data_IF_827630367873
#
_entry.id   IF_827630367873
#
_cell.length_a   1.000
_cell.length_b   1.000
_cell.length_c   1.000
_cell.angle_alpha   90.00
_cell.angle_beta   90.00
_cell.angle_gamma   90.00
#
_symmetry.space_group_name_H-M   'P 1'
#
loop_
_entity.id
_entity.type
_entity.pdbx_description
1 polymer ?
#
# COMPACT_ATOMS: atom_id res chain seq x y z
N UNK A 1 9.91 -21.77 23.08
CA UNK A 1 8.80 -23.20 22.84
C UNK A 1 9.39 -23.60 21.34
N UNK A 2 8.79 -25.28 21.71
CA UNK A 2 8.76 -25.70 20.11
C UNK A 2 7.11 -25.97 20.11
N UNK A 3 6.81 -25.73 18.63
CA UNK A 3 5.69 -25.88 17.85
C UNK A 3 6.09 -26.86 17.03
N UNK A 4 4.66 -27.73 17.23
CA UNK A 4 4.83 -29.38 16.24
C UNK A 4 3.84 -28.99 15.24
N UNK A 5 3.92 -29.07 14.13
CA UNK A 5 2.62 -29.35 12.94
C UNK A 5 1.66 -30.82 13.24
N UNK A 6 0.45 -30.79 13.62
CA UNK A 6 -0.38 -31.95 13.70
C UNK A 6 -0.49 -32.34 12.81
N UNK A 7 -0.88 -31.73 11.25
CA UNK A 7 -0.53 -32.29 10.36
C UNK A 7 1.16 -32.84 9.61
N UNK A 8 1.62 -33.21 10.37
CA UNK A 8 3.25 -33.51 9.76
C UNK A 8 3.33 -32.48 8.80
N UNK A 9 2.83 -31.60 7.74
CA UNK A 9 3.05 -31.31 6.75
C UNK A 9 4.64 -29.94 6.94
N UNK A 10 5.08 -29.49 8.01
CA UNK A 10 6.01 -28.74 8.29
C UNK A 10 6.90 -29.36 9.36
N UNK A 11 7.72 -29.17 9.10
CA UNK A 11 8.73 -29.19 10.30
C UNK A 11 8.84 -28.48 11.91
N UNK A 12 9.03 -29.24 12.35
CA UNK A 12 9.22 -28.85 13.64
C UNK A 12 9.78 -27.75 13.98
N UNK A 13 9.00 -26.03 14.63
CA UNK A 13 10.00 -25.24 14.87
C UNK A 13 10.34 -24.43 15.96
N UNK A 14 10.91 -23.76 16.35
CA UNK A 14 11.74 -23.21 17.28
C UNK A 14 11.41 -21.29 18.04
N UNK A 15 10.56 -21.22 18.62
CA UNK A 15 10.42 -19.98 18.66
C UNK A 15 11.26 -19.05 20.14
N UNK A 16 12.24 -18.37 20.19
CA UNK A 16 12.47 -17.80 21.51
C UNK A 16 11.70 -16.07 21.31
N UNK A 17 12.06 -15.72 22.47
CA UNK A 17 11.23 -14.02 22.95
C UNK A 17 11.71 -14.17 24.43
N UNK A 18 12.33 -12.64 24.66
CA UNK A 18 12.65 -12.31 25.75
C UNK A 18 11.71 -11.94 26.67
N UNK A 19 10.70 -11.74 26.28
CA UNK A 19 9.52 -11.24 27.17
C UNK A 19 9.00 -12.79 27.59
N UNK A 20 8.86 -12.82 29.33
CA UNK A 20 9.02 -13.86 30.09
C UNK A 20 7.85 -13.57 30.53
N UNK A 21 6.80 -12.93 30.45
CA UNK A 21 5.26 -12.77 30.48
C UNK A 21 4.57 -13.34 29.43
N UNK A 22 4.94 -13.11 28.39
CA UNK A 22 4.08 -13.50 26.95
C UNK A 22 3.46 -15.13 27.04
N UNK A 23 2.63 -15.42 26.80
CA UNK A 23 1.59 -16.53 26.74
C UNK A 23 2.24 -17.19 25.23
N UNK A 24 2.17 -18.49 24.68
CA UNK A 24 2.82 -19.08 23.49
C UNK A 24 2.03 -19.08 22.26
N UNK A 25 0.93 -18.16 22.45
CA UNK A 25 0.16 -17.47 21.64
C UNK A 25 0.73 -16.16 21.09
N UNK A 26 0.59 -15.03 21.86
CA UNK A 26 1.28 -14.10 22.00
C UNK A 26 2.93 -14.12 21.17
N UNK A 27 3.29 -15.06 21.43
CA UNK A 27 4.69 -15.06 20.74
C UNK A 27 4.60 -15.28 19.29
N UNK A 28 3.98 -16.19 19.31
CA UNK A 28 3.29 -17.09 17.54
C UNK A 28 2.43 -15.77 16.82
N UNK A 29 1.79 -15.04 17.34
CA UNK A 29 1.26 -13.59 16.71
C UNK A 29 2.11 -12.95 16.55
N UNK A 30 2.91 -11.80 17.39
CA UNK A 30 4.47 -11.30 16.85
C UNK A 30 5.01 -11.93 15.82
N UNK A 31 5.32 -12.78 16.18
CA UNK A 31 6.00 -14.31 14.71
C UNK A 31 5.65 -13.80 13.85
N UNK A 32 4.36 -14.15 13.67
CA UNK A 32 3.26 -13.79 12.29
C UNK A 32 3.12 -12.17 11.35
N UNK A 33 3.58 -11.47 12.55
CA UNK A 33 3.86 -9.77 11.87
C UNK A 33 4.69 -9.99 11.77
N UNK A 34 6.22 -10.33 11.39
CA UNK A 34 6.99 -9.94 10.59
C UNK A 34 6.89 -10.24 9.25
N UNK A 35 5.83 -11.16 8.88
CA UNK A 35 5.46 -11.55 7.70
C UNK A 35 4.79 -9.77 6.82
N UNK A 36 3.98 -9.22 7.43
CA UNK A 36 3.60 -7.81 7.45
C UNK A 36 4.97 -6.55 6.65
N UNK A 37 6.10 -7.16 7.35
CA UNK A 37 6.92 -6.24 6.75
C UNK A 37 7.79 -6.75 5.44
N UNK A 38 7.82 -7.73 5.28
CA UNK A 38 7.77 -8.19 3.76
C UNK A 38 6.88 -7.69 2.62
N UNK A 39 5.66 -7.73 3.11
CA UNK A 39 4.59 -7.31 2.23
C UNK A 39 4.89 -5.29 2.39
N UNK A 40 5.23 -4.91 2.96
CA UNK A 40 5.58 -3.52 3.43
C UNK A 40 6.87 -3.09 2.08
N UNK A 41 7.52 -4.42 2.25
CA UNK A 41 9.02 -3.80 1.45
C UNK A 41 8.44 -4.48 0.28
N UNK A 42 7.93 -5.05 0.02
CA UNK A 42 7.44 -5.65 -1.63
C UNK A 42 6.23 -4.42 -1.92
N UNK A 43 5.15 -3.73 -1.52
CA UNK A 43 4.92 -2.35 -2.14
C UNK A 43 5.83 -1.49 -2.11
N UNK A 44 6.61 -1.03 -0.80
CA UNK A 44 7.56 0.16 -1.46
C UNK A 44 8.74 -0.35 -2.65
N UNK A 45 8.71 -0.88 -3.09
CA UNK A 45 9.53 -1.37 -4.39
C UNK A 45 8.76 -1.26 -5.46
N UNK A 46 7.42 -1.97 -5.49
CA UNK A 46 6.94 -2.01 -6.84
C UNK A 46 5.86 -0.80 -7.21
N UNK A 47 5.37 -0.46 -5.84
CA UNK A 47 4.65 1.25 -6.11
C UNK A 47 5.44 2.62 -5.96
N UNK A 48 6.49 2.50 -4.71
CA UNK A 48 7.16 3.21 -5.01
C UNK A 48 8.68 3.91 -5.59
N UNK A 49 9.03 3.09 -6.14
CA UNK A 49 10.47 2.57 -7.15
C UNK A 49 11.28 2.62 -6.35
N UNK A 50 11.14 2.02 -4.76
CA UNK A 50 12.66 1.68 -4.03
C UNK A 50 13.58 1.11 -4.61
N UNK A 51 13.59 0.35 -5.49
CA UNK A 51 14.88 -0.70 -6.29
C UNK A 51 15.26 0.39 -6.94
N UNK A 52 14.57 1.35 -7.76
CA UNK A 52 14.94 2.04 -8.90
C UNK A 52 15.32 3.65 -8.63
N UNK A 53 16.23 4.02 -7.38
CA UNK A 53 15.61 5.70 -6.97
C UNK A 53 16.86 6.18 -8.05
N UNK A 54 16.66 6.81 -9.47
CA UNK A 54 17.15 7.83 -10.16
C UNK A 54 18.29 9.00 -9.59
N UNK A 55 18.60 8.41 -8.12
CA UNK A 55 19.58 9.49 -7.65
C UNK A 55 21.05 9.28 -7.70
N UNK A 56 21.55 10.06 -8.04
CA UNK A 56 23.30 10.13 -8.39
C UNK A 56 24.34 10.01 -7.17
N UNK A 57 24.44 10.65 -5.89
CA UNK A 57 25.06 9.94 -4.67
C UNK A 57 24.48 9.61 -3.66
N UNK A 58 24.85 8.65 -3.13
CA UNK A 58 24.74 7.50 -1.77
C UNK A 58 23.69 8.29 -0.54
N UNK A 59 24.28 9.52 -0.36
CA UNK A 59 23.55 10.17 0.56
C UNK A 59 22.15 10.32 0.07
N UNK A 60 21.93 10.93 -1.05
CA UNK A 60 20.19 10.97 -1.56
C UNK A 60 19.42 9.40 -1.88
N UNK A 61 20.62 8.78 -2.44
CA UNK A 61 19.80 7.13 -1.55
C UNK A 61 19.06 6.93 -0.22
N UNK A 62 20.26 7.05 0.66
CA UNK A 62 19.90 7.16 2.02
C UNK A 62 18.92 7.92 2.47
N UNK A 63 18.77 8.45 2.07
CA UNK A 63 17.74 9.55 2.67
C UNK A 63 16.11 9.30 1.73
N UNK A 64 15.91 9.16 0.90
CA UNK A 64 15.09 8.76 0.10
C UNK A 64 14.16 6.96 0.18
N UNK A 65 15.23 6.22 0.46
CA UNK A 65 14.88 4.99 1.25
C UNK A 65 13.19 5.18 2.62
N UNK A 66 14.45 5.61 3.19
CA UNK A 66 13.20 5.92 4.85
C UNK A 66 11.67 6.59 4.55
N UNK A 67 12.42 7.94 3.60
CA UNK A 67 11.09 8.65 3.29
C UNK A 67 9.88 7.81 2.61
N UNK A 68 10.59 6.59 1.47
CA UNK A 68 9.44 5.99 0.95
C UNK A 68 8.27 5.14 1.81
N UNK A 69 8.94 4.28 2.77
CA UNK A 69 8.59 3.55 3.87
C UNK A 69 8.01 4.35 4.61
N UNK A 70 7.82 5.59 4.79
CA UNK A 70 7.31 6.30 5.79
C UNK A 70 6.05 7.08 4.90
N UNK A 71 6.34 7.49 3.77
CA UNK A 71 4.70 7.57 2.76
C UNK A 71 3.92 6.34 2.53
N UNK A 72 4.74 5.12 2.41
CA UNK A 72 3.12 3.98 2.61
C UNK A 72 2.67 4.27 3.35
N UNK A 73 3.45 4.40 5.06
CA UNK A 73 2.67 4.13 6.21
C UNK A 73 1.42 5.40 6.01
N UNK A 74 1.97 6.91 5.58
CA UNK A 74 1.00 7.46 5.10
C UNK A 74 -0.25 7.59 3.76
N UNK A 75 0.14 6.77 3.49
CA UNK A 75 -0.75 6.44 1.93
C UNK A 75 -1.85 6.10 2.84
N UNK A 76 -1.95 4.40 3.84
CA UNK A 76 -2.52 3.63 3.90
C UNK A 76 -2.93 4.29 5.12
N UNK A 77 -2.58 5.07 6.16
CA UNK A 77 -3.34 5.74 7.21
C UNK A 77 -4.33 6.67 6.75
N UNK A 78 -4.05 7.62 5.48
CA UNK A 78 -5.03 9.07 4.96
C UNK A 78 -6.07 7.53 4.43
N UNK A 79 -6.02 6.76 3.77
CA UNK A 79 -7.08 5.47 3.03
C UNK A 79 -8.13 5.07 4.59
N UNK A 80 -7.47 4.75 5.38
CA UNK A 80 -8.20 4.09 6.82
C UNK A 80 -8.87 5.32 7.54
N UNK A 81 -8.46 6.75 7.81
CA UNK A 81 -9.13 8.15 7.90
C UNK A 81 -10.40 8.39 7.42
N UNK A 82 -9.80 8.44 5.69
CA UNK A 82 -10.62 9.22 4.91
C UNK A 82 -11.51 8.11 3.69
N UNK A 83 -11.79 7.53 4.34
CA UNK A 83 -12.05 5.59 3.09
C UNK A 83 -13.44 6.20 2.30
N UNK A 84 -14.18 6.86 3.00
CA UNK A 84 -15.41 7.51 2.27
C UNK A 84 -15.66 8.64 0.97
N UNK A 85 -14.11 9.30 1.50
CA UNK A 85 -14.02 9.98 0.00
C UNK A 85 -13.21 9.16 -1.00
N UNK A 86 -12.45 8.49 -0.32
CA UNK A 86 -11.24 7.70 -1.23
C UNK A 86 -11.67 6.49 -1.49
N UNK A 87 -13.04 5.72 -1.46
CA UNK A 87 -13.63 4.91 -2.29
C UNK A 87 -14.38 5.30 -3.20
N UNK A 88 -14.30 7.16 -3.92
CA UNK A 88 -14.76 7.57 -4.87
C UNK A 88 -13.97 7.54 -5.91
N UNK A 89 -12.61 7.37 -5.56
CA UNK A 89 -11.41 7.81 -6.73
C UNK A 89 -10.54 6.06 -6.98
N UNK A 90 -11.55 4.88 -6.40
CA UNK A 90 -10.59 3.39 -6.13
C UNK A 90 -10.59 3.92 -7.55
N UNK A 91 -9.44 2.50 -8.31
CA UNK A 91 -9.65 1.95 -9.65
C UNK A 91 -10.77 0.94 -10.22
N UNK A 92 -11.55 1.08 -11.06
CA UNK A 92 -12.68 0.25 -11.40
C UNK A 92 -12.10 -1.11 -11.79
N UNK A 93 -12.89 -2.28 -11.17
CA UNK A 93 -12.01 -3.57 -11.78
C UNK A 93 -12.70 -4.04 -12.89
N UNK A 94 -11.07 -4.27 -13.81
CA UNK A 94 -11.45 -4.18 -15.31
C UNK A 94 -12.07 -5.63 -15.48
N UNK A 95 -12.50 -5.81 -16.72
CA UNK A 95 -13.39 -7.03 -17.08
C UNK A 95 -12.00 -8.99 -16.69
N UNK A 96 -10.87 -8.62 -17.13
CA UNK A 96 -10.04 -9.06 -16.39
C UNK A 96 -9.79 -9.70 -15.29
N UNK A 97 -10.17 -9.04 -14.41
CA UNK A 97 -10.28 -9.04 -12.72
C UNK A 97 -11.17 -9.27 -11.95
N UNK A 98 -11.94 -10.18 -12.32
CA UNK A 98 -13.34 -10.96 -11.95
C UNK A 98 -13.10 -10.94 -10.35
N UNK A 99 -11.88 -11.34 -10.13
CA UNK A 99 -12.17 -11.74 -8.62
C UNK A 99 -11.58 -10.23 -7.30
N UNK A 100 -11.51 -8.96 -8.16
CA UNK A 100 -10.48 -7.71 -7.27
C UNK A 100 -11.74 -7.74 -6.27
N UNK A 101 -13.19 -7.81 -6.65
CA UNK A 101 -14.39 -6.82 -5.27
C UNK A 101 -14.67 -8.58 -4.48
N UNK A 102 -13.44 -9.33 -3.97
CA UNK A 102 -13.63 -10.20 -3.37
C UNK A 102 -12.12 -10.40 -2.55
N UNK A 103 -10.97 -9.72 -3.11
CA UNK A 103 -10.14 -9.89 -2.40
C UNK A 103 -10.04 -9.03 -1.91
N UNK A 104 -10.21 -7.76 -1.58
CA UNK A 104 -10.09 -6.50 -0.74
C UNK A 104 -9.10 -5.58 -1.79
N UNK A 105 -8.90 -4.59 -0.83
CA UNK A 105 -8.38 -3.15 -1.80
C UNK A 105 -6.77 -3.54 -1.24
N UNK A 106 -6.03 -3.75 -2.20
CA UNK A 106 -4.66 -3.64 -2.09
C UNK A 106 -3.71 -2.19 -2.10
N UNK A 107 -2.70 -2.34 -1.66
CA UNK A 107 -1.73 -0.68 -1.49
C UNK A 107 -1.95 -0.03 -2.75
N UNK A 108 -1.85 -0.83 -3.82
CA UNK A 108 -1.79 -0.25 -5.24
C UNK A 108 -3.07 0.50 -5.65
N UNK A 109 -4.01 -0.02 -5.11
CA UNK A 109 -5.18 0.90 -5.14
C UNK A 109 -5.62 1.64 -4.45
N UNK A 110 -4.68 1.71 -3.22
CA UNK A 110 -4.99 3.37 -2.30
C UNK A 110 -4.44 4.13 -2.86
N UNK A 111 -2.84 3.84 -3.18
CA UNK A 111 -2.01 4.77 -3.96
C UNK A 111 -2.62 5.62 -4.98
N UNK A 112 -3.43 5.08 -6.10
CA UNK A 112 -4.17 5.22 -7.42
C UNK A 112 -5.36 5.92 -6.85
N UNK A 113 -6.35 5.84 -6.17
CA UNK A 113 -7.10 6.26 -5.19
C UNK A 113 -6.07 8.07 -4.89
N UNK A 114 -5.20 8.10 -3.90
CA UNK A 114 -4.56 8.95 -3.72
C UNK A 114 -4.24 9.96 -4.58
N UNK A 115 -3.22 9.14 -5.83
CA UNK A 115 -3.11 10.21 -7.19
C UNK A 115 -4.09 10.79 -7.80
N UNK A 116 -5.49 9.75 -7.83
CA UNK A 116 -6.52 10.38 -8.87
C UNK A 116 -7.12 11.69 -7.46
N UNK A 117 -7.27 11.56 -6.64
CA UNK A 117 -7.90 12.44 -6.13
C UNK A 117 -7.01 14.36 -6.02
N UNK A 118 -5.74 13.95 -6.04
CA UNK A 118 -4.75 14.79 -5.65
C UNK A 118 -4.48 15.81 -7.53
N UNK A 119 -4.60 14.71 -8.34
CA UNK A 119 -4.54 15.09 -9.96
C UNK A 119 -6.23 16.12 -9.76
N UNK A 120 -7.16 15.28 -9.53
CA UNK A 120 -8.56 16.28 -9.36
C UNK A 120 -8.48 17.57 -8.62
N UNK A 121 -7.82 17.50 -7.45
CA UNK A 121 -7.28 18.92 -6.69
C UNK A 121 -6.57 19.59 -7.51
N UNK A 122 -5.72 19.27 -8.41
CA UNK A 122 -4.62 20.18 -8.82
C UNK A 122 -5.52 20.95 -10.15
N UNK A 123 -5.82 20.07 -11.18
CA UNK A 123 -7.01 20.59 -12.43
C UNK A 123 -8.20 21.47 -12.17
N UNK A 124 -8.44 21.48 -10.31
CA UNK A 124 -9.86 22.41 -10.52
C UNK A 124 -9.41 23.42 -9.98
N UNK A 125 -8.08 23.40 -9.45
CA UNK A 125 -7.24 24.94 -9.08
C UNK A 125 -7.16 25.22 -10.15
N UNK A 126 -6.14 25.03 -10.92
CA UNK A 126 -5.78 25.55 -12.66
C UNK A 126 -7.33 26.22 -13.12
N UNK A 127 -8.01 25.16 -13.38
CA UNK A 127 -9.29 25.87 -13.90
C UNK A 127 -10.26 27.03 -13.22
N UNK A 128 -9.54 27.56 -12.46
CA UNK A 128 -9.87 29.16 -11.93
C UNK A 128 -10.93 28.23 -10.82
N UNK A 129 -11.09 27.53 -10.16
CA UNK A 129 -12.42 26.63 -9.25
C UNK A 129 -13.50 26.40 -10.20
N UNK A 130 -13.43 26.79 -11.74
CA UNK A 130 -14.82 26.25 -12.59
C UNK A 130 -14.75 24.59 -12.02
N UNK A 131 -15.76 24.22 -11.73
CA UNK A 131 -15.73 22.55 -12.00
C UNK A 131 -15.82 21.84 -13.13
N UNK A 132 -15.06 21.39 -14.10
CA UNK A 132 -14.99 20.54 -15.36
C UNK A 132 -16.41 19.52 -15.33
N UNK A 133 -16.64 19.49 -16.07
CA UNK A 133 -17.84 18.36 -15.98
C UNK A 133 -17.21 17.04 -15.66
N UNK A 134 -18.54 16.62 -14.94
CA UNK A 134 -17.99 14.95 -14.47
C UNK A 134 -17.12 14.02 -15.44
N UNK A 135 -17.91 13.92 -16.70
CA UNK A 135 -17.37 13.17 -17.90
C UNK A 135 -16.15 13.72 -18.71
N UNK A 136 -15.79 14.63 -18.57
CA UNK A 136 -14.27 15.64 -18.81
C UNK A 136 -13.22 15.30 -17.48
N UNK A 137 -13.58 15.34 -16.36
CA UNK A 137 -12.81 15.00 -14.93
C UNK A 137 -12.75 13.49 -15.33
N UNK A 138 -13.56 12.72 -15.17
CA UNK A 138 -13.33 11.17 -15.46
C UNK A 138 -12.85 10.52 -16.24
N UNK A 139 -12.82 11.45 -17.58
CA UNK A 139 -11.55 11.22 -18.90
C UNK A 139 -9.90 11.04 -18.84
N UNK A 140 -10.24 12.51 -18.47
CA UNK A 140 -8.57 12.94 -17.81
C UNK A 140 -8.04 12.15 -16.73
N UNK A 141 -8.49 12.05 -15.65
CA UNK A 141 -8.60 11.18 -14.41
C UNK A 141 -8.17 10.06 -15.10
N UNK A 142 -9.00 9.04 -15.53
CA UNK A 142 -8.44 7.85 -16.57
C UNK A 142 -7.54 7.66 -17.45
N UNK A 143 -7.32 8.93 -18.49
CA UNK A 143 -6.09 8.77 -19.11
C UNK A 143 -4.64 9.06 -18.48
N UNK A 144 -4.77 10.03 -17.23
CA UNK A 144 -3.52 10.08 -16.00
C UNK A 144 -3.64 8.82 -15.35
N UNK A 145 -4.36 8.20 -14.81
CA UNK A 145 -4.61 6.89 -14.39
C UNK A 145 -3.72 5.40 -15.19
N UNK A 146 -4.29 5.72 -16.36
CA UNK A 146 -3.54 4.47 -16.72
C UNK A 146 -1.91 4.72 -17.53
N UNK A 147 -1.65 6.25 -17.97
CA UNK A 147 0.09 6.74 -18.12
C UNK A 147 0.83 6.56 -16.82
N UNK A 148 0.79 6.25 -15.59
CA UNK A 148 1.57 5.96 -14.35
C UNK A 148 1.84 5.13 -14.07
#
# INVERSE_FOLDING_TARGET
MIVRDPSGDRDDEAFFTTGLTLTPEQVLERFALRWTLETLFENVKQCLGFEDLQKRTDLAVERTAPFAIFLTGQVVLWFATNWRTAQQFLPDSGPWYTHKDKVGISFADMLAALRRMSQREMITAEADGKPLPTKLMGLVLHVLGVAT
#
